data_IF_306294788027
#
_entry.id   IF_306294788027
#
_cell.length_a   1.000
_cell.length_b   1.000
_cell.length_c   1.000
_cell.angle_alpha   90.00
_cell.angle_beta   90.00
_cell.angle_gamma   90.00
#
_symmetry.space_group_name_H-M   'P 1'
#
loop_
_entity.id
_entity.type
_entity.pdbx_description
1 polymer ?
#
# COMPACT_ATOMS: atom_id res chain seq x y z
N UNK A 1 -20.01 23.50 -4.75
CA UNK A 1 -20.31 23.45 -6.02
C UNK A 1 -19.28 22.84 -6.70
N UNK A 2 -19.56 21.46 -7.36
CA UNK A 2 -18.36 20.71 -7.71
C UNK A 2 -18.00 21.26 -9.36
N UNK A 3 -17.08 21.80 -9.76
CA UNK A 3 -16.55 22.55 -11.08
C UNK A 3 -15.98 21.20 -11.87
N UNK A 4 -16.49 19.97 -12.67
CA UNK A 4 -15.59 18.84 -13.17
C UNK A 4 -15.73 19.99 -14.39
N UNK A 5 -14.35 20.24 -14.88
CA UNK A 5 -13.77 20.80 -16.34
C UNK A 5 -13.90 20.00 -17.17
N UNK A 6 -14.66 19.33 -17.86
CA UNK A 6 -14.43 17.97 -19.05
C UNK A 6 -13.60 19.47 -20.19
N UNK A 7 -12.40 18.88 -19.90
CA UNK A 7 -11.40 19.32 -21.09
C UNK A 7 -11.71 18.49 -22.30
N UNK A 8 -12.54 18.94 -23.75
CA UNK A 8 -12.86 18.44 -24.92
C UNK A 8 -11.37 18.09 -25.47
N UNK A 9 -10.23 16.66 -25.26
CA UNK A 9 -9.40 16.56 -25.87
C UNK A 9 -10.38 16.15 -27.53
N UNK A 10 -9.43 16.37 -28.49
CA UNK A 10 -9.68 16.15 -30.09
C UNK A 10 -9.54 14.62 -30.39
N UNK A 11 -10.49 14.23 -30.90
CA UNK A 11 -10.75 13.31 -31.10
C UNK A 11 -9.51 12.30 -32.63
N UNK A 12 -8.62 11.62 -32.50
CA UNK A 12 -8.20 10.50 -33.30
C UNK A 12 -8.67 9.34 -32.72
N UNK A 13 -9.21 8.51 -32.80
CA UNK A 13 -9.52 7.17 -33.01
C UNK A 13 -8.21 6.72 -33.79
N UNK A 14 -7.56 5.91 -33.47
CA UNK A 14 -7.02 4.86 -34.51
C UNK A 14 -7.57 3.34 -34.01
N UNK A 15 -8.18 2.93 -34.86
CA UNK A 15 -8.22 1.43 -34.77
C UNK A 15 -6.78 0.74 -35.94
N UNK A 16 -6.19 0.45 -35.18
CA UNK A 16 -5.14 0.04 -36.04
C UNK A 16 -4.08 -0.70 -35.02
N UNK A 17 -4.66 -2.34 -35.27
CA UNK A 17 -4.30 -3.71 -35.36
C UNK A 17 -2.57 -3.75 -36.33
N UNK A 18 -1.66 -3.61 -35.67
CA UNK A 18 -0.58 -2.70 -36.23
C UNK A 18 0.51 -3.59 -35.41
N UNK A 19 0.80 -4.83 -35.47
CA UNK A 19 2.01 -5.60 -35.08
C UNK A 19 3.24 -4.85 -35.53
N UNK A 20 3.85 -4.04 -34.85
CA UNK A 20 5.14 -2.85 -35.55
C UNK A 20 5.93 -2.67 -34.18
N UNK A 21 7.32 -3.37 -34.00
CA UNK A 21 8.03 -2.82 -33.07
C UNK A 21 8.45 -1.63 -33.64
N UNK A 22 7.88 -0.66 -34.00
CA UNK A 22 8.16 1.23 -33.97
C UNK A 22 8.10 1.63 -32.72
N UNK A 23 8.94 2.31 -31.71
CA UNK A 23 8.74 3.02 -30.64
C UNK A 23 7.22 3.74 -30.51
N UNK A 24 6.14 2.52 -30.09
CA UNK A 24 4.73 3.16 -30.29
C UNK A 24 4.50 4.31 -29.63
N UNK A 25 3.60 5.20 -29.77
CA UNK A 25 2.98 6.40 -29.50
C UNK A 25 2.90 5.97 -28.33
N UNK A 26 3.75 6.55 -26.96
CA UNK A 26 2.94 6.52 -25.92
C UNK A 26 1.45 6.41 -25.32
N UNK A 27 0.93 5.56 -24.59
CA UNK A 27 -0.16 5.20 -24.28
C UNK A 27 -0.78 6.31 -23.71
N UNK A 28 -2.26 7.27 -24.58
CA UNK A 28 -2.42 8.78 -23.77
C UNK A 28 -3.46 7.97 -22.64
N UNK A 29 -3.51 6.55 -22.12
CA UNK A 29 -4.30 6.26 -21.03
C UNK A 29 -3.38 5.86 -19.78
N UNK A 30 -2.13 5.79 -20.11
CA UNK A 30 -0.69 5.71 -19.02
C UNK A 30 -1.04 6.80 -17.87
N UNK A 31 -0.97 7.08 -16.85
CA UNK A 31 -1.01 7.71 -15.49
C UNK A 31 0.03 8.98 -15.69
N UNK A 32 0.46 10.32 -16.40
CA UNK A 32 1.34 10.56 -16.06
C UNK A 32 1.00 12.58 -15.85
N UNK A 33 1.87 13.20 -15.15
CA UNK A 33 1.88 14.56 -14.90
C UNK A 33 2.24 15.24 -16.46
N UNK A 34 1.03 16.13 -15.95
CA UNK A 34 0.82 17.27 -16.98
C UNK A 34 2.20 18.56 -17.14
N UNK A 35 2.28 18.56 -15.25
CA UNK A 35 2.68 19.72 -15.18
C UNK A 35 2.94 18.84 -13.34
N UNK A 36 3.75 19.63 -12.31
CA UNK A 36 3.55 19.10 -10.79
C UNK A 36 2.05 19.47 -10.27
N UNK A 37 1.45 19.91 -10.61
CA UNK A 37 0.28 20.16 -10.10
C UNK A 37 -1.26 19.54 -10.82
N UNK A 38 -0.86 18.61 -12.02
CA UNK A 38 -2.13 18.11 -13.08
C UNK A 38 -1.85 16.59 -13.26
N UNK A 39 -2.63 15.70 -12.94
CA UNK A 39 -2.44 14.60 -13.52
C UNK A 39 -3.23 14.17 -14.57
N UNK A 40 -3.17 13.73 -15.74
CA UNK A 40 -3.65 13.13 -16.72
C UNK A 40 -3.71 11.40 -16.68
N UNK A 41 -4.93 11.06 -17.08
CA UNK A 41 -4.81 9.51 -17.22
C UNK A 41 -6.31 9.18 -17.61
N UNK A 42 -6.90 7.77 -17.95
CA UNK A 42 -7.76 7.44 -18.60
C UNK A 42 -9.03 7.15 -17.47
N UNK A 43 -10.24 7.94 -17.81
CA UNK A 43 -11.59 7.56 -17.71
C UNK A 43 -12.46 6.56 -18.04
N UNK A 44 -12.99 5.38 -18.10
CA UNK A 44 -13.41 4.58 -18.96
C UNK A 44 -12.72 4.35 -20.45
N UNK A 45 -11.22 4.58 -20.66
CA UNK A 45 -10.88 4.82 -22.33
C UNK A 45 -11.05 6.26 -22.51
N UNK A 46 -11.21 7.76 -22.04
CA UNK A 46 -11.46 8.65 -22.05
C UNK A 46 -10.46 9.37 -21.80
N UNK A 47 -9.40 10.18 -21.54
CA UNK A 47 -8.71 11.18 -21.22
C UNK A 47 -8.89 12.10 -20.18
N UNK A 48 -8.69 11.95 -19.16
CA UNK A 48 -9.36 13.15 -18.33
C UNK A 48 -7.98 13.42 -17.70
N UNK A 49 -7.94 14.99 -17.00
CA UNK A 49 -7.00 15.79 -16.08
C UNK A 49 -8.05 15.84 -14.46
N UNK A 50 -6.87 15.80 -13.68
CA UNK A 50 -7.14 16.02 -12.93
C UNK A 50 -5.68 16.92 -12.15
N UNK A 51 -6.62 18.23 -11.34
CA UNK A 51 -5.83 19.00 -10.56
C UNK A 51 -5.92 18.56 -9.33
N UNK A 52 -4.17 18.14 -9.07
CA UNK A 52 -4.34 17.26 -7.17
C UNK A 52 -4.40 18.57 -6.50
N UNK A 53 -4.62 19.62 -6.43
CA UNK A 53 -5.07 20.39 -5.39
C UNK A 53 -6.64 19.92 -5.25
N UNK A 54 -7.55 19.41 -5.96
CA UNK A 54 -8.51 18.81 -5.95
C UNK A 54 -8.43 17.57 -4.67
N UNK A 55 -7.89 17.10 -4.63
CA UNK A 55 -7.61 15.80 -3.91
C UNK A 55 -7.09 15.95 -2.47
N UNK A 56 -6.01 16.62 -2.08
CA UNK A 56 -5.58 17.33 -1.26
C UNK A 56 -4.93 19.01 -1.43
N UNK A 57 -5.36 20.01 -0.50
CA UNK A 57 -4.33 21.11 -0.46
C UNK A 57 -2.74 21.19 -0.27
N UNK A 58 -2.03 21.27 -1.47
CA UNK A 58 -0.72 21.00 -1.35
C UNK A 58 -0.46 19.97 -1.83
N UNK A 59 -1.16 18.83 -2.48
CA UNK A 59 -0.98 17.76 -3.32
C UNK A 59 -0.19 18.14 -4.26
N UNK A 60 0.24 17.31 -4.87
CA UNK A 60 1.53 17.69 -6.23
C UNK A 60 1.51 16.01 -7.14
N UNK A 61 1.25 16.33 -8.80
CA UNK A 61 1.50 15.05 -9.21
C UNK A 61 3.02 14.76 -9.03
N UNK A 62 3.30 13.47 -8.75
CA UNK A 62 4.93 12.41 -8.68
C UNK A 62 4.80 11.21 -8.69
N UNK A 63 5.82 10.79 -9.28
CA UNK A 63 5.79 9.32 -9.54
C UNK A 63 5.35 8.74 -7.88
N UNK A 64 4.18 7.58 -8.13
CA UNK A 64 4.11 6.74 -6.77
C UNK A 64 4.97 5.57 -6.56
N UNK A 65 5.01 4.63 -8.08
CA UNK A 65 6.03 3.60 -7.55
C UNK A 65 6.17 3.29 -9.12
N UNK A 66 7.03 2.07 -9.61
CA UNK A 66 7.05 1.85 -10.77
C UNK A 66 5.81 1.41 -11.21
N UNK A 67 4.99 0.45 -10.63
CA UNK A 67 3.76 -0.26 -11.02
C UNK A 67 2.37 0.60 -11.35
N UNK A 68 2.49 1.36 -10.79
CA UNK A 68 1.24 2.76 -10.48
C UNK A 68 1.31 4.32 -11.05
N UNK A 69 2.86 3.70 -11.62
CA UNK A 69 3.43 5.39 -12.50
C UNK A 69 3.10 6.82 -11.68
N UNK A 70 2.87 7.67 -12.56
CA UNK A 70 2.25 9.43 -11.51
C UNK A 70 1.18 9.06 -10.85
N UNK A 71 0.85 9.89 -9.92
CA UNK A 71 -0.32 10.22 -9.22
C UNK A 71 -0.31 11.58 -8.39
N UNK A 72 -1.28 12.14 -7.67
CA UNK A 72 -1.35 13.22 -7.13
C UNK A 72 -1.15 12.43 -5.55
N UNK A 73 0.14 12.68 -5.68
CA UNK A 73 0.80 12.54 -3.82
C UNK A 73 0.47 13.84 -2.64
N UNK A 74 0.31 12.90 -1.82
CA UNK A 74 -0.36 13.88 -0.74
C UNK A 74 0.76 14.49 0.42
N UNK A 75 0.45 15.62 0.65
CA UNK A 75 1.62 16.27 1.74
C UNK A 75 1.20 15.96 3.13
N UNK A 76 2.46 16.35 4.37
CA UNK A 76 2.09 16.20 5.22
C UNK A 76 0.90 16.05 5.97
N UNK A 77 0.30 15.86 6.94
CA UNK A 77 -1.15 15.99 7.61
C UNK A 77 -2.67 15.31 7.03
N UNK A 78 -2.53 15.10 5.02
CA UNK A 78 -3.53 15.26 4.24
C UNK A 78 -3.91 13.53 5.25
N UNK A 79 -5.52 13.52 4.48
CA UNK A 79 -5.95 12.62 4.94
C UNK A 79 -5.30 11.73 4.06
N UNK A 80 -5.26 10.10 3.89
CA UNK A 80 -4.35 9.09 3.17
C UNK A 80 -5.43 7.76 3.67
N UNK A 81 -5.53 6.50 2.19
CA UNK A 81 -5.92 5.20 2.95
C UNK A 81 -4.72 4.30 2.82
N UNK A 82 -4.05 3.32 3.84
CA UNK A 82 -3.06 2.36 4.16
C UNK A 82 -3.24 1.27 3.08
N UNK A 83 -4.16 1.09 2.37
CA UNK A 83 -4.61 0.17 1.21
C UNK A 83 -4.53 0.76 0.02
N UNK A 84 -4.05 1.67 -0.23
CA UNK A 84 -3.83 2.69 -1.55
C UNK A 84 -2.81 1.64 -2.31
N UNK A 85 -3.28 1.54 -3.88
CA UNK A 85 -1.56 1.01 -4.61
C UNK A 85 -1.27 -0.20 -3.95
N UNK A 86 -2.29 -1.17 -3.82
CA UNK A 86 -2.07 -2.90 -2.85
C UNK A 86 -1.21 -2.62 -1.60
N UNK A 87 -0.77 -1.40 -0.80
CA UNK A 87 -0.44 -1.00 0.17
C UNK A 87 0.82 0.66 -0.18
N UNK A 88 0.76 0.43 -0.98
CA UNK A 88 1.05 1.93 -1.82
C UNK A 88 0.59 3.20 -0.90
N UNK A 89 1.60 3.92 0.06
CA UNK A 89 0.62 5.06 0.16
C UNK A 89 0.81 6.17 -0.53
N UNK A 90 -0.06 7.00 -0.96
CA UNK A 90 -0.22 8.42 -1.39
C UNK A 90 0.38 9.40 -1.26
N UNK A 91 1.13 8.92 0.46
CA UNK A 91 2.14 10.20 0.73
C UNK A 91 3.29 10.69 0.01
N UNK A 92 3.54 11.41 0.46
CA UNK A 92 4.34 12.55 -0.63
C UNK A 92 6.02 11.89 0.16
N UNK A 93 7.10 11.81 -0.23
CA UNK A 93 8.21 11.65 -0.62
C UNK A 93 9.43 11.76 1.25
N UNK A 94 9.23 10.36 1.87
CA UNK A 94 9.34 10.40 3.22
C UNK A 94 8.31 10.36 4.05
N UNK A 95 6.95 10.81 3.54
CA UNK A 95 6.09 10.14 4.64
C UNK A 95 5.10 8.97 4.31
N UNK A 96 4.70 8.71 5.43
CA UNK A 96 3.84 7.42 5.49
C UNK A 96 2.56 7.43 6.02
N UNK A 97 1.40 6.60 5.33
CA UNK A 97 -0.02 6.95 5.85
C UNK A 97 -0.02 6.13 7.16
N UNK A 98 -0.01 6.70 8.69
CA UNK A 98 -0.54 6.40 9.90
C UNK A 98 -1.78 7.29 10.11
N UNK A 99 -2.65 6.11 11.03
CA UNK A 99 -3.17 6.65 11.51
C UNK A 99 -4.44 7.57 10.60
N UNK A 100 -4.31 7.45 9.41
CA UNK A 100 -5.11 7.98 8.27
C UNK A 100 -5.38 8.95 7.80
N UNK A 101 -3.38 9.71 8.32
CA UNK A 101 -2.87 10.63 7.62
C UNK A 101 -1.47 10.74 7.26
N UNK A 102 -1.10 11.21 6.63
CA UNK A 102 0.25 11.63 5.83
C UNK A 102 1.44 11.69 6.83
N UNK A 103 1.89 11.39 7.73
CA UNK A 103 2.94 11.59 8.60
C UNK A 103 4.61 11.36 8.38
N UNK A 104 5.84 12.26 9.08
CA UNK A 104 6.89 11.63 8.99
C UNK A 104 7.12 9.93 8.54
N UNK A 105 7.67 9.29 8.40
CA UNK A 105 8.65 7.58 8.95
C UNK A 105 9.18 7.91 10.42
N UNK A 106 8.33 7.41 11.16
CA UNK A 106 9.49 7.46 12.34
C UNK A 106 10.41 6.36 11.62
N UNK A 107 11.97 6.97 12.46
CA UNK A 107 13.06 6.03 12.44
C UNK A 107 12.71 4.70 12.83
N UNK A 108 13.55 3.71 11.48
CA UNK A 108 13.34 2.30 12.15
C UNK A 108 14.01 2.04 13.35
N UNK A 109 13.42 1.71 14.10
CA UNK A 109 13.84 0.94 15.30
C UNK A 109 14.83 0.63 15.87
N UNK A 110 16.17 0.95 16.26
CA UNK A 110 17.30 0.40 16.06
C UNK A 110 17.29 -0.91 16.41
N UNK A 111 17.72 -2.10 16.14
CA UNK A 111 17.58 -3.48 16.59
C UNK A 111 18.21 -3.60 17.23
N UNK A 112 17.92 -4.02 18.52
CA UNK A 112 18.39 -4.42 19.83
C UNK A 112 19.95 -4.91 20.19
N UNK A 113 20.24 -3.68 20.84
CA UNK A 113 21.97 -4.28 21.04
C UNK A 113 22.32 -5.49 21.47
N UNK A 114 22.74 -6.74 20.35
CA UNK A 114 23.34 -8.03 20.76
C UNK A 114 23.70 -8.18 22.13
N UNK A 115 23.61 -8.82 23.03
CA UNK A 115 24.21 -9.03 24.36
C UNK A 115 25.01 -9.20 24.32
N UNK A 116 26.10 -8.36 24.73
CA UNK A 116 27.87 -8.74 24.80
C UNK A 116 27.90 -9.93 25.78
N UNK A 117 28.58 -10.63 25.38
CA UNK A 117 28.96 -11.71 25.80
C UNK A 117 29.75 -11.78 27.12
N UNK A 118 29.04 -11.94 27.76
CA UNK A 118 29.27 -11.49 29.56
C UNK A 118 30.15 -12.88 29.99
N UNK A 119 31.55 -12.44 30.32
CA UNK A 119 32.60 -12.86 30.51
C UNK A 119 32.00 -14.73 31.51
N UNK A 120 31.58 -15.84 30.77
CA UNK A 120 30.95 -16.83 31.93
C UNK A 120 32.36 -17.23 32.78
N UNK A 121 32.33 -16.60 34.01
CA UNK A 121 32.59 -16.70 35.54
C UNK A 121 31.73 -18.36 35.58
N UNK A 122 32.92 -18.87 34.91
CA UNK A 122 32.44 -20.45 35.34
C UNK A 122 32.50 -21.08 36.98
N UNK A 123 31.25 -20.57 37.20
CA UNK A 123 31.66 -20.94 38.75
C UNK A 123 30.63 -22.16 39.05
N UNK A 124 31.52 -23.61 39.43
CA UNK A 124 31.15 -25.27 39.80
C UNK A 124 29.67 -24.94 40.44
N UNK A 125 28.99 -26.05 39.17
CA UNK A 125 28.10 -27.30 40.04
C UNK A 125 27.41 -27.09 41.53
N UNK A 126 26.16 -27.10 41.50
CA UNK A 126 25.26 -28.02 42.33
C UNK A 126 23.99 -28.04 41.34
N UNK A 127 23.85 -28.82 41.20
CA UNK A 127 22.11 -29.08 41.10
C UNK A 127 20.81 -29.67 42.20
N UNK A 128 20.25 -28.73 42.56
CA UNK A 128 19.15 -29.39 43.09
C UNK A 128 17.91 -29.94 42.11
N UNK A 129 17.28 -31.26 43.40
CA UNK A 129 16.19 -32.11 42.48
C UNK A 129 15.55 -31.80 41.72
N UNK A 130 14.97 -32.33 41.19
CA UNK A 130 13.48 -32.50 39.81
C UNK A 130 12.45 -32.74 41.25
N UNK A 131 11.61 -31.46 41.40
CA UNK A 131 10.33 -31.60 42.41
C UNK A 131 9.10 -31.77 41.29
N UNK A 132 8.36 -32.62 41.48
CA UNK A 132 7.37 -32.89 40.83
C UNK A 132 6.59 -31.66 40.65
N UNK A 133 6.14 -31.23 39.85
CA UNK A 133 4.46 -30.91 39.32
C UNK A 133 3.44 -31.99 39.00
N UNK A 134 3.39 -32.76 40.20
CA UNK A 134 2.05 -33.63 40.49
C UNK A 134 0.68 -32.49 40.37
N UNK A 135 -0.44 -32.61 39.51
CA UNK A 135 -1.51 -31.90 39.83
C UNK A 135 -2.38 -31.49 38.80
N UNK A 136 -2.78 -31.94 38.23
CA UNK A 136 -4.39 -32.72 38.48
C UNK A 136 -5.43 -31.04 38.10
N UNK A 137 -5.86 -30.92 36.98
CA UNK A 137 -7.06 -29.98 36.25
C UNK A 137 -7.51 -30.79 35.38
N UNK A 138 -8.54 -31.52 35.86
CA UNK A 138 -9.63 -31.66 34.92
C UNK A 138 -10.51 -30.83 34.56
N UNK A 139 -10.79 -30.96 33.00
CA UNK A 139 -11.64 -30.08 32.06
C UNK A 139 -11.95 -30.76 31.14
N UNK A 140 -12.57 -31.95 30.87
CA UNK A 140 -13.71 -32.24 29.38
C UNK A 140 -13.88 -31.46 28.64
N UNK A 141 -14.01 -31.03 27.45
CA UNK A 141 -15.19 -30.82 26.89
C UNK A 141 -14.87 -31.05 25.67
N UNK A 142 -15.33 -32.09 24.66
CA UNK A 142 -15.13 -32.87 23.78
C UNK A 142 -16.56 -32.26 22.69
N UNK A 143 -16.26 -31.39 21.67
CA UNK A 143 -17.66 -31.44 20.52
C UNK A 143 -16.66 -31.35 19.25
N UNK A 144 -16.97 -32.90 18.87
CA UNK A 144 -16.77 -33.04 17.79
C UNK A 144 -18.18 -32.96 16.37
N UNK A 145 -17.34 -32.82 15.17
CA UNK A 145 -18.42 -33.00 13.74
C UNK A 145 -19.43 -32.14 13.22
N UNK A 146 -18.66 -31.25 12.47
CA UNK A 146 -19.98 -31.60 11.08
C UNK A 146 -21.23 -30.98 10.58
N UNK A 147 -20.98 -30.05 9.93
CA UNK A 147 -22.06 -30.10 8.27
C UNK A 147 -21.17 -29.10 8.06
N UNK A 148 -20.67 -29.78 6.91
CA UNK A 148 -21.49 -30.00 5.17
C UNK A 148 -21.44 -28.81 4.15
N UNK A 149 -20.34 -28.51 3.37
CA UNK A 149 -20.47 -28.87 1.85
C UNK A 149 -22.15 -28.96 1.38
N UNK A 150 -21.88 -27.26 0.89
CA UNK A 150 -22.88 -27.25 -0.57
C UNK A 150 -23.18 -25.81 -1.00
N UNK A 151 -22.31 -25.55 -1.95
CA UNK A 151 -22.54 -25.53 -3.64
C UNK A 151 -23.37 -24.78 -4.43
N UNK A 152 -22.68 -23.94 -5.05
CA UNK A 152 -23.16 -23.22 -6.53
C UNK A 152 -22.89 -21.78 -6.58
N UNK A 153 -22.21 -21.46 -7.63
CA UNK A 153 -22.41 -20.32 -8.74
C UNK A 153 -23.54 -20.81 -9.60
N UNK A 154 -24.32 -20.09 -10.09
CA UNK A 154 -24.24 -19.13 -11.28
C UNK A 154 -24.88 -17.73 -10.72
N UNK A 155 -24.84 -16.46 -11.42
CA UNK A 155 -24.53 -16.47 -13.21
C UNK A 155 -23.85 -14.90 -13.22
#
# INVERSE_FOLDING_TARGET
MLAVVVAAAWLAAQTGEGEGEGEGAPDPCAPACIDAATLSFCDTGTPVTLACATVADGARCGPLSNDWGDDCLLPDGATCDPGYGFGDSRCDDGLACRDGACAPGAPEPEPPLSPTAGTVAADTTTPPSPTSCAGAGVGLLPLALALARRRRRPA
#
